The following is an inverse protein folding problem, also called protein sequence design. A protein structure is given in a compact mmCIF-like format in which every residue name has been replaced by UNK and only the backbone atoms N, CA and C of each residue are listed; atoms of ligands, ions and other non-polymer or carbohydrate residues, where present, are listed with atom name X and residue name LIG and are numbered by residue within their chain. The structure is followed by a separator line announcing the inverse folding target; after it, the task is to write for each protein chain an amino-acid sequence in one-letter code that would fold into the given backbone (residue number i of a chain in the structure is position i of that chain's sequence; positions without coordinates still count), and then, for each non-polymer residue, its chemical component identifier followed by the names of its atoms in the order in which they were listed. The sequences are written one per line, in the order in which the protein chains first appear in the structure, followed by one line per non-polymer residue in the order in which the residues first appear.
data_IF_462623918132
#
_entry.id   IF_462623918132
#
_cell.length_a   1.000
_cell.length_b   1.000
_cell.length_c   1.000
_cell.angle_alpha   90.00
_cell.angle_beta   90.00
_cell.angle_gamma   90.00
#
_symmetry.space_group_name_H-M   'P 1'
#
loop_
_entity.id
_entity.type
_entity.pdbx_description
1 polymer ?
#
# COMPACT_ATOMS: atom_id res chain seq x y z
N UNK A 1 5.43 9.98 -28.78
CA UNK A 1 5.26 10.58 -27.42
C UNK A 1 4.29 9.93 -27.31
N UNK A 2 4.18 8.87 -26.09
CA UNK A 2 3.09 8.13 -25.58
C UNK A 2 3.49 7.76 -23.82
N UNK A 3 4.06 8.13 -23.52
CA UNK A 3 4.02 8.30 -22.04
C UNK A 3 2.88 8.22 -21.13
N UNK A 4 1.69 8.72 -21.64
CA UNK A 4 0.35 8.50 -20.90
C UNK A 4 -0.45 7.07 -21.13
N UNK A 5 -0.33 6.70 -22.49
CA UNK A 5 -0.98 5.82 -22.46
C UNK A 5 -0.39 3.86 -22.20
N UNK A 6 0.66 3.99 -21.69
CA UNK A 6 1.61 3.32 -21.29
C UNK A 6 1.21 2.85 -19.81
N UNK A 7 1.52 3.82 -19.16
CA UNK A 7 0.71 4.18 -17.97
C UNK A 7 -0.26 3.68 -17.46
N UNK A 8 -1.34 4.36 -18.32
CA UNK A 8 -2.76 3.81 -17.56
C UNK A 8 -2.85 2.56 -18.53
N UNK A 9 -2.64 1.84 -19.16
CA UNK A 9 -2.81 0.54 -19.50
C UNK A 9 -1.95 -0.19 -18.74
N UNK A 10 -0.62 0.46 -17.04
CA UNK A 10 0.07 -0.48 -16.93
C UNK A 10 -1.07 -0.49 -15.33
N UNK A 11 -1.76 0.80 -14.96
CA UNK A 11 -2.66 0.56 -13.89
C UNK A 11 -3.62 -0.17 -13.97
N UNK A 12 -4.49 -0.48 -15.12
CA UNK A 12 -5.47 -1.02 -15.37
C UNK A 12 -5.13 -2.50 -15.28
N UNK A 13 -3.77 -2.89 -15.63
CA UNK A 13 -3.49 -4.30 -15.89
C UNK A 13 -3.35 -4.55 -14.38
N UNK A 14 -2.84 -3.57 -13.62
CA UNK A 14 -2.47 -3.77 -12.08
C UNK A 14 -3.77 -3.91 -11.26
N UNK A 15 -4.47 -3.26 -11.53
CA UNK A 15 -5.98 -3.09 -10.91
C UNK A 15 -7.28 -4.26 -10.94
N UNK A 16 -6.86 -4.83 -12.36
CA UNK A 16 -7.86 -6.10 -12.78
C UNK A 16 -7.17 -7.54 -12.38
N UNK A 17 -5.98 -7.39 -11.79
CA UNK A 17 -5.10 -8.72 -11.67
C UNK A 17 -5.20 -9.33 -10.22
N UNK A 18 -4.76 -8.60 -9.13
CA UNK A 18 -4.59 -9.65 -7.80
C UNK A 18 -4.39 -7.68 -6.81
N UNK A 19 -4.17 -6.64 -7.32
CA UNK A 19 -4.26 -5.34 -6.80
C UNK A 19 -5.46 -5.24 -5.68
N UNK A 20 -6.70 -5.03 -6.12
CA UNK A 20 -7.65 -5.05 -5.22
C UNK A 20 -7.86 -6.02 -4.48
N UNK A 21 -7.31 -7.39 -4.49
CA UNK A 21 -7.51 -8.45 -3.58
C UNK A 21 -6.21 -8.46 -2.48
N UNK A 22 -4.93 -8.00 -3.08
CA UNK A 22 -4.33 -7.74 -2.03
C UNK A 22 -4.35 -6.62 -1.37
N UNK A 23 -4.89 -5.26 -1.76
CA UNK A 23 -4.75 -4.05 -1.02
C UNK A 23 -6.15 -4.44 0.14
N UNK A 24 -6.89 -5.27 -0.13
CA UNK A 24 -8.15 -5.32 0.41
C UNK A 24 -8.22 -6.34 2.02
N UNK A 25 -6.83 -7.77 0.84
CA UNK A 25 -6.31 -8.28 2.58
C UNK A 25 -5.24 -7.74 3.30
N UNK A 26 -4.82 -6.82 3.01
CA UNK A 26 -3.97 -6.01 3.40
C UNK A 26 -4.07 -4.60 4.38
N UNK A 27 -5.86 -3.96 4.04
CA UNK A 27 -6.68 -3.69 4.83
C UNK A 27 -7.12 -4.07 5.74
N UNK A 28 -7.86 -4.97 5.32
CA UNK A 28 -8.37 -6.28 6.15
C UNK A 28 -7.82 -6.73 7.76
N UNK A 29 -6.08 -6.90 7.13
CA UNK A 29 -5.64 -7.34 7.87
C UNK A 29 -4.57 -6.80 8.84
N UNK A 30 -4.37 -5.11 8.67
CA UNK A 30 -4.44 -3.86 9.32
C UNK A 30 -5.80 -3.51 10.34
N UNK A 31 -6.94 -3.35 10.02
CA UNK A 31 -7.91 -3.10 10.83
C UNK A 31 -8.31 -4.40 12.08
N UNK A 32 -7.74 -5.73 11.49
CA UNK A 32 -7.97 -7.19 12.43
C UNK A 32 -6.91 -6.52 13.67
N UNK A 33 -5.80 -6.34 13.17
CA UNK A 33 -4.49 -6.38 13.92
C UNK A 33 -5.06 -5.69 15.10
N UNK A 34 -4.87 -4.15 14.60
CA UNK A 34 -5.36 -2.77 15.29
C UNK A 34 -6.41 -2.76 16.44
N UNK A 35 -7.57 -3.71 15.53
CA UNK A 35 -8.70 -3.66 16.65
C UNK A 35 -8.47 -4.77 17.92
N UNK A 36 -7.80 -6.10 17.48
CA UNK A 36 -7.74 -7.00 18.59
C UNK A 36 -6.19 -6.29 19.42
N UNK A 37 -5.36 -6.17 18.70
CA UNK A 37 -4.29 -5.53 19.47
C UNK A 37 -4.57 -4.19 20.81
N UNK A 38 -6.09 -3.50 20.57
CA UNK A 38 -6.22 -2.38 21.43
C UNK A 38 -7.00 -3.34 22.71
N UNK A 39 -7.90 -4.19 22.13
CA UNK A 39 -8.46 -5.11 23.60
C UNK A 39 -7.20 -5.48 24.25
N UNK A 40 -6.22 -5.82 23.51
CA UNK A 40 -5.24 -6.60 24.98
C UNK A 40 -4.71 -5.52 25.90
N UNK A 41 -4.98 -4.16 26.07
CA UNK A 41 -4.20 -3.04 26.62
C UNK A 41 -5.36 -2.46 27.30
N UNK A 42 -5.58 -2.76 28.46
CA UNK A 42 -6.39 -2.17 29.69
C UNK A 42 -6.43 -0.81 29.86
N UNK A 43 -4.64 -0.14 29.76
CA UNK A 43 -4.49 1.49 30.17
C UNK A 43 -4.10 2.23 28.71
N UNK A 44 -3.82 1.84 28.03
CA UNK A 44 -3.67 2.69 26.77
C UNK A 44 -3.60 1.83 25.88
N UNK A 45 -4.81 1.55 25.29
CA UNK A 45 -5.25 0.81 24.31
C UNK A 45 -5.23 1.81 22.33
N UNK A 46 -5.22 3.24 22.52
CA UNK A 46 -5.17 3.79 21.50
C UNK A 46 -3.49 3.80 20.99
N UNK A 47 -2.85 3.61 22.37
CA UNK A 47 -1.25 3.30 22.11
C UNK A 47 -1.02 2.19 21.33
N UNK A 48 -0.91 1.04 21.96
CA UNK A 48 -1.16 -0.63 21.07
C UNK A 48 -1.65 -0.74 19.87
N UNK A 49 -2.81 -0.13 19.45
CA UNK A 49 -3.21 0.18 18.46
C UNK A 49 -2.68 0.61 17.22
N UNK A 50 -2.05 1.73 17.70
CA UNK A 50 -1.38 2.81 16.50
C UNK A 50 0.33 1.53 16.43
N UNK A 51 0.68 1.49 17.49
CA UNK A 51 2.11 0.94 17.06
C UNK A 51 2.11 -0.20 16.62
N UNK A 52 0.87 -1.36 16.72
CA UNK A 52 0.70 -2.61 16.26
C UNK A 52 0.77 -2.69 14.65
N UNK A 53 -0.70 -1.11 14.30
CA UNK A 53 -1.56 -1.12 12.93
C UNK A 53 0.47 -0.63 12.56
N UNK A 54 1.25 0.42 13.13
CA UNK A 54 2.41 0.81 11.97
C UNK A 54 3.38 -0.12 11.58
N UNK A 55 3.44 -1.16 13.02
CA UNK A 55 4.40 -2.15 11.98
C UNK A 55 3.73 -3.27 11.33
N UNK A 56 2.65 -3.27 10.98
CA UNK A 56 2.01 -3.94 10.18
C UNK A 56 1.88 -3.43 8.92
N UNK A 57 1.72 -2.25 8.91
CA UNK A 57 2.07 -1.08 7.39
C UNK A 57 3.45 -1.56 7.51
N UNK A 58 4.25 -1.24 8.18
CA UNK A 58 5.49 -1.61 7.49
C UNK A 58 6.55 -2.99 7.38
N UNK A 59 5.36 -4.32 7.96
CA UNK A 59 5.70 -5.60 6.94
C UNK A 59 4.93 -5.94 5.72
N UNK A 60 3.51 -5.10 5.49
CA UNK A 60 2.87 -5.17 4.46
C UNK A 60 3.13 -4.36 3.17
N UNK A 61 3.60 -3.20 3.20
CA UNK A 61 3.86 -2.54 2.21
C UNK A 61 4.89 -3.19 1.70
N UNK A 62 6.19 -3.21 1.70
CA UNK A 62 7.37 -3.87 1.00
C UNK A 62 6.97 -5.53 0.35
N UNK A 63 5.75 -6.35 1.16
CA UNK A 63 5.37 -7.31 0.52
C UNK A 63 4.60 -7.41 -0.27
N UNK A 64 3.58 -6.45 -0.99
CA UNK A 64 2.48 -6.16 -1.40
C UNK A 64 3.56 -5.48 -2.15
N UNK A 65 4.58 -4.53 -2.67
CA UNK A 65 5.25 -4.19 -3.84
C UNK A 65 5.85 -5.27 -3.69
N UNK A 66 7.06 -6.10 -3.39
CA UNK A 66 7.60 -7.15 -4.56
C UNK A 66 6.52 -8.24 -4.75
N UNK A 67 5.11 -8.46 -4.60
CA UNK A 67 4.51 -9.39 -5.02
C UNK A 67 3.67 -8.54 -6.36
N UNK A 68 3.32 -7.08 -6.31
CA UNK A 68 3.06 -6.60 -7.74
C UNK A 68 3.73 -6.59 -8.93
N UNK A 69 5.43 -6.47 -7.78
CA UNK A 69 6.25 -6.21 -9.03
C UNK A 69 6.43 -7.52 -10.33
N UNK A 70 6.70 -8.86 -9.08
CA UNK A 70 6.41 -10.32 -9.76
C UNK A 70 5.49 -10.06 -10.53
N UNK A 71 4.24 -9.85 -10.13
CA UNK A 71 3.09 -10.23 -11.05
C UNK A 71 3.13 -9.74 -12.19
N UNK A 72 3.82 -7.92 -12.19
CA UNK A 72 4.02 -7.29 -13.69
C UNK A 72 4.94 -8.30 -14.58
N UNK A 73 6.36 -8.13 -13.97
CA UNK A 73 7.17 -9.13 -14.33
C UNK A 73 6.70 -10.33 -15.20
N UNK A 74 5.90 -11.34 -14.38
CA UNK A 74 5.26 -13.06 -14.62
C UNK A 74 4.36 -12.70 -15.56
N UNK A 75 3.52 -11.87 -16.04
CA UNK A 75 2.37 -11.51 -16.74
C UNK A 75 3.41 -11.16 -18.63
N UNK A 76 4.12 -10.34 -17.80
CA UNK A 76 4.90 -10.22 -19.73
C UNK A 76 5.73 -11.27 -20.33
N UNK A 77 6.39 -12.47 -19.14
CA UNK A 77 6.77 -13.53 -20.07
C UNK A 77 5.28 -14.11 -20.48
N UNK A 78 4.37 -14.46 -20.00
CA UNK A 78 2.99 -15.32 -20.18
C UNK A 78 2.08 -15.16 -21.34
N UNK A 79 2.42 -13.84 -21.68
CA UNK A 79 1.42 -13.28 -22.81
C UNK A 79 2.28 -12.83 -24.29
N UNK A 80 3.95 -13.76 -24.33
CA UNK A 80 4.40 -13.69 -25.71
C UNK A 80 4.27 -12.42 -25.65
N UNK A 81 4.01 -10.87 -25.21
CA UNK A 81 3.97 -9.79 -25.65
C UNK A 81 5.65 -9.05 -25.74
N UNK A 82 7.09 -10.14 -25.59
CA UNK A 82 8.59 -10.00 -25.80
C UNK A 82 8.35 -10.08 -27.55
N UNK A 83 7.50 -11.30 -27.98
CA UNK A 83 7.78 -10.96 -29.56
C UNK A 83 7.24 -9.45 -30.65
N UNK A 84 6.06 -9.11 -29.69
CA UNK A 84 5.01 -7.95 -30.60
C UNK A 84 6.35 -6.46 -30.40
N UNK A 85 6.68 -6.32 -28.42
CA UNK A 85 7.32 -5.49 -28.52
C UNK A 85 8.91 -5.52 -28.81
N UNK A 86 9.77 -6.87 -29.49
CA UNK A 86 10.83 -6.77 -29.82
C UNK A 86 10.57 -6.21 -31.79
N UNK A 87 9.09 -6.72 -32.35
CA UNK A 87 8.81 -6.36 -33.82
C UNK A 87 8.97 -4.90 -34.34
N UNK A 88 8.36 -4.02 -32.88
CA UNK A 88 8.53 -2.85 -33.24
C UNK A 88 9.38 -2.34 -32.54
N UNK A 89 10.10 -1.04 -33.65
CA UNK A 89 11.43 -0.16 -32.49
C UNK A 89 10.19 0.73 -31.78
N UNK A 90 10.19 0.12 -30.54
CA UNK A 90 9.84 1.05 -29.36
C UNK A 90 11.42 0.83 -28.28
N UNK A 91 11.07 2.65 -27.63
CA UNK A 91 12.25 2.22 -26.71
C UNK A 91 12.23 1.85 -25.31
N UNK A 92 12.86 0.85 -25.24
CA UNK A 92 12.89 0.00 -23.75
C UNK A 92 12.62 0.41 -22.84
N UNK A 93 13.59 1.77 -22.16
CA UNK A 93 12.76 2.64 -21.24
C UNK A 93 11.69 3.55 -21.03
N UNK A 94 11.27 3.12 -21.58
CA UNK A 94 9.64 4.13 -21.79
C UNK A 94 8.72 3.33 -21.06
N UNK A 95 8.65 1.62 -22.05
CA UNK A 95 8.11 0.95 -21.27
C UNK A 95 8.29 0.27 -19.80
N UNK A 96 9.58 0.15 -19.27
CA UNK A 96 10.03 -0.15 -17.91
C UNK A 96 9.56 1.25 -17.12
N UNK A 97 10.02 2.64 -17.02
CA UNK A 97 9.80 3.57 -16.76
C UNK A 97 7.99 3.75 -16.40
N UNK A 98 7.33 3.40 -17.60
CA UNK A 98 5.96 3.78 -17.70
C UNK A 98 5.52 2.66 -16.61
N UNK A 99 6.13 1.46 -16.36
CA UNK A 99 5.49 0.27 -15.05
C UNK A 99 6.05 0.83 -13.82
N UNK A 100 7.16 1.28 -13.90
CA UNK A 100 7.11 1.62 -12.45
C UNK A 100 6.82 2.61 -11.73
N UNK A 101 6.30 3.76 -12.31
CA UNK A 101 5.53 4.95 -12.21
C UNK A 101 4.39 4.18 -11.44
N UNK A 102 3.36 3.20 -12.55
CA UNK A 102 2.35 2.57 -12.31
C UNK A 102 2.25 1.79 -10.58
N UNK A 103 3.72 0.64 -11.01
CA UNK A 103 3.61 -0.18 -9.66
C UNK A 103 3.69 1.44 -7.96
N UNK A 104 4.85 2.18 -8.29
CA UNK A 104 4.90 3.27 -7.51
C UNK A 104 3.92 4.09 -7.02
N UNK A 105 2.59 4.65 -8.00
CA UNK A 105 1.27 4.89 -8.07
C UNK A 105 0.68 4.50 -6.92
N UNK A 106 0.00 3.01 -7.61
CA UNK A 106 -0.84 2.15 -6.65
C UNK A 106 -0.09 2.12 -5.01
N UNK A 107 1.41 1.66 -4.93
CA UNK A 107 1.57 1.36 -3.66
C UNK A 107 1.55 2.88 -2.56
N UNK A 108 1.95 3.99 -3.23
CA UNK A 108 1.51 4.89 -2.81
C UNK A 108 0.21 5.40 -2.28
N UNK A 109 -0.43 4.88 -3.08
CA UNK A 109 -2.28 5.27 -3.15
C UNK A 109 -2.20 3.99 -1.50
N UNK A 110 -2.04 2.96 -1.84
CA UNK A 110 -1.78 1.93 -0.83
C UNK A 110 -1.61 2.02 0.43
N UNK A 111 -0.69 3.31 0.56
CA UNK A 111 0.05 3.67 1.98
C UNK A 111 -0.92 4.69 2.66
N UNK A 112 -1.65 5.52 1.81
CA UNK A 112 -2.28 6.47 2.27
C UNK A 112 -3.31 5.87 1.99
N UNK A 113 -4.24 5.04 1.66
CA UNK A 113 -5.12 4.32 2.38
C UNK A 113 -5.16 3.34 3.52
N UNK A 114 -3.91 3.09 3.81
CA UNK A 114 -3.68 2.07 4.93
C UNK A 114 -3.54 3.04 6.14
N UNK A 115 -2.58 4.36 5.85
CA UNK A 115 -2.68 5.45 6.84
C UNK A 115 -3.81 5.91 7.44
N UNK A 116 -4.51 6.64 6.62
CA UNK A 116 -6.05 6.89 6.32
C UNK A 116 -6.75 5.81 7.33
N UNK A 117 -7.05 4.64 7.22
CA UNK A 117 -7.48 3.56 7.94
C UNK A 117 -7.09 3.49 9.19
N UNK A 118 -5.62 3.52 8.81
CA UNK A 118 -5.22 3.34 11.10
C UNK A 118 -5.48 4.65 11.83
N UNK A 119 -5.20 5.84 11.03
CA UNK A 119 -6.03 6.89 11.65
C UNK A 119 -7.72 7.37 12.03
N UNK A 120 -8.23 6.73 11.57
CA UNK A 120 -9.35 6.65 11.72
C UNK A 120 -10.13 5.75 12.78
N UNK A 121 -8.99 4.55 12.81
CA UNK A 121 -9.01 3.79 13.69
C UNK A 121 -8.59 3.72 15.67
N UNK A 122 -7.40 4.41 15.29
CA UNK A 122 -7.33 5.07 16.35
C UNK A 122 -7.78 6.35 17.15
N UNK A 123 -8.12 7.57 16.23
CA UNK A 123 -9.07 8.47 16.73
C UNK A 123 -10.00 7.72 17.45
N UNK A 124 -11.23 6.84 16.78
CA UNK A 124 -12.25 6.06 17.07
C UNK A 124 -12.13 5.25 18.80
N UNK A 125 -11.03 4.38 18.84
CA UNK A 125 -10.60 3.85 20.03
C UNK A 125 -10.20 5.14 20.95
N UNK A 126 -9.80 6.01 20.92
CA UNK A 126 -9.13 7.17 21.56
C UNK A 126 -10.69 7.44 22.18
N UNK A 127 -12.01 7.83 21.51
CA UNK A 127 -12.85 8.19 22.14
C UNK A 127 -13.27 6.95 23.43
N UNK A 128 -12.81 5.96 23.23
CA UNK A 128 -13.71 4.75 24.48
C UNK A 128 -12.59 4.45 25.67
N UNK A 129 -11.53 5.67 25.91
CA UNK A 129 -10.83 5.55 26.96
C UNK A 129 -10.21 6.59 27.20
N UNK A 130 -10.09 7.76 27.84
CA UNK A 130 -9.48 9.17 28.89
C UNK A 130 -8.06 8.89 29.21
N UNK A 131 -6.96 8.42 28.19
CA UNK A 131 -5.35 8.38 28.56
C UNK A 131 -4.80 9.48 28.88
N UNK A 132 -3.70 9.16 29.95
CA UNK A 132 -3.34 10.54 30.16
C UNK A 132 -2.07 11.03 29.21
N UNK A 133 -1.85 10.16 28.39
CA UNK A 133 -1.09 10.81 27.15
C UNK A 133 -1.84 10.53 26.00
N UNK A 134 -2.51 11.74 25.39
CA UNK A 134 -3.06 11.11 24.26
C UNK A 134 -2.32 11.16 22.88
N UNK A 135 -2.22 10.09 22.39
CA UNK A 135 -2.07 9.84 20.69
C UNK A 135 -1.14 10.90 20.17
N UNK A 136 -0.80 11.07 19.48
CA UNK A 136 -0.86 12.20 18.29
C UNK A 136 -0.88 11.63 16.78
N UNK A 137 -2.01 12.26 16.25
CA UNK A 137 -2.11 12.16 14.92
C UNK A 137 -1.54 13.13 14.15
N UNK A 138 -1.06 14.44 14.77
CA UNK A 138 -0.98 15.47 14.06
C UNK A 138 0.28 15.35 13.20
N UNK A 139 1.12 16.26 13.19
CA UNK A 139 2.85 16.24 12.40
C UNK A 139 3.23 14.86 12.27
N UNK A 140 3.64 14.46 13.26
CA UNK A 140 3.93 12.88 13.87
C UNK A 140 3.62 11.55 13.33
N UNK A 141 2.21 11.91 13.09
CA UNK A 141 1.40 10.53 12.42
C UNK A 141 1.94 10.58 10.52
N UNK A 142 2.43 11.77 10.31
CA UNK A 142 2.42 12.37 8.81
C UNK A 142 4.47 11.69 8.53
N UNK A 143 4.89 12.12 9.47
CA UNK A 143 6.62 12.13 9.23
C UNK A 143 6.63 10.38 9.39
N UNK A 144 5.92 9.94 10.51
CA UNK A 144 6.05 8.64 10.48
C UNK A 144 5.76 8.04 9.23
N UNK A 145 4.30 8.08 8.38
CA UNK A 145 3.95 7.23 7.79
C UNK A 145 4.72 7.41 6.32
N UNK A 146 5.72 8.94 5.90
CA UNK A 146 6.65 9.10 5.44
C UNK A 146 7.50 8.23 5.01
N UNK A 147 8.23 7.91 6.35
CA UNK A 147 9.21 7.52 6.46
C UNK A 147 9.17 5.61 6.34
N UNK A 148 7.46 5.23 5.88
CA UNK A 148 7.50 3.74 5.95
C UNK A 148 7.51 3.72 4.43
N UNK A 149 7.76 4.43 3.71
CA UNK A 149 7.30 3.82 1.79
C UNK A 149 8.83 4.28 1.11
#
# INVERSE_FOLDING_TARGET
MTYPSDFLVGIRLAFRASYLWLSGCSLLALVLSALLAAQFSGRQPATVALDVGLSVMRLLLPLVLVLMTQELISREFDRRYFLNTLSYPHPRHSLMLGRFVAIAALTLGLLLVLAGALAILVYWVGQGYAQSTPVSLGRHYLVTVGFIG
#
